data_IF_812549945919
#
_entry.id   IF_812549945919
#
_cell.length_a   1.000
_cell.length_b   1.000
_cell.length_c   1.000
_cell.angle_alpha   90.00
_cell.angle_beta   90.00
_cell.angle_gamma   90.00
#
_symmetry.space_group_name_H-M   'P 1'
#
loop_
_entity.id
_entity.type
_entity.pdbx_description
1 polymer ?
#
# COMPACT_ATOMS: atom_id res chain seq x y z
N UNK A 1 33.51 35.24 4.44
CA UNK A 1 32.42 34.20 5.20
C UNK A 1 31.39 33.84 4.44
N UNK A 2 31.26 32.56 3.77
CA UNK A 2 30.31 32.55 3.30
C UNK A 2 29.65 31.42 3.60
N UNK A 3 28.89 31.02 4.37
CA UNK A 3 27.65 29.84 5.33
C UNK A 3 26.38 29.49 4.34
N UNK A 4 27.23 28.64 3.46
CA UNK A 4 25.86 28.15 2.73
C UNK A 4 25.33 26.79 3.65
N UNK A 5 24.48 27.00 3.58
CA UNK A 5 23.27 25.93 4.26
C UNK A 5 23.22 25.06 3.00
N UNK A 6 23.69 23.70 3.60
CA UNK A 6 23.26 22.57 2.30
C UNK A 6 22.48 22.15 2.47
N UNK A 7 21.08 22.33 1.69
CA UNK A 7 20.13 22.04 0.77
C UNK A 7 20.20 21.21 0.46
N UNK A 8 20.69 19.71 0.81
CA UNK A 8 21.02 18.26 0.14
C UNK A 8 19.75 18.08 0.04
N UNK A 9 19.02 17.49 -0.64
CA UNK A 9 17.61 16.75 -1.30
C UNK A 9 17.91 15.53 -0.42
N UNK A 10 16.74 15.33 -0.17
CA UNK A 10 17.10 13.78 0.74
C UNK A 10 17.75 12.67 -0.36
N UNK A 11 18.77 12.47 -0.05
CA UNK A 11 19.21 10.80 -0.88
C UNK A 11 18.17 10.13 -0.21
N UNK A 12 17.46 9.46 -0.89
CA UNK A 12 16.61 8.44 -0.82
C UNK A 12 17.67 7.24 -1.40
N UNK A 13 18.40 6.67 -0.52
CA UNK A 13 19.35 5.87 -0.13
C UNK A 13 18.53 4.58 -1.13
N UNK A 14 19.34 4.68 -2.36
CA UNK A 14 18.26 3.96 -3.24
C UNK A 14 18.75 2.31 -3.32
N UNK A 15 17.99 1.75 -2.11
CA UNK A 15 17.78 0.35 -1.53
C UNK A 15 16.64 -0.29 -1.49
N UNK A 16 15.78 0.10 -2.48
CA UNK A 16 14.01 -0.23 -2.33
C UNK A 16 14.34 -1.77 -3.78
N UNK A 17 14.68 -2.89 -3.14
CA UNK A 17 15.91 -3.47 -3.39
C UNK A 17 15.10 -5.22 -3.89
N UNK A 18 15.79 -5.57 -4.83
CA UNK A 18 15.94 -6.91 -4.99
C UNK A 18 14.08 -7.51 -5.21
N UNK A 19 14.13 -7.83 -6.31
CA UNK A 19 12.91 -9.10 -6.98
C UNK A 19 11.78 -8.63 -6.19
N UNK A 20 10.59 -8.00 -6.71
CA UNK A 20 9.40 -7.71 -6.59
C UNK A 20 8.41 -8.87 -7.31
N UNK A 21 9.13 -9.65 -8.15
CA UNK A 21 8.82 -10.78 -8.39
C UNK A 21 8.56 -12.20 -7.30
N UNK A 22 7.90 -13.03 -7.66
CA UNK A 22 7.56 -14.52 -7.17
C UNK A 22 7.07 -13.76 -5.47
N UNK A 23 6.69 -13.03 -4.95
CA UNK A 23 6.14 -12.14 -3.69
C UNK A 23 4.34 -12.87 -3.55
N UNK A 24 4.41 -13.16 -2.39
CA UNK A 24 2.75 -13.38 -2.47
C UNK A 24 1.83 -11.94 -1.72
N UNK A 25 2.78 -11.19 -1.36
CA UNK A 25 2.61 -9.69 -1.34
C UNK A 25 3.59 -9.10 -0.68
N UNK A 26 3.50 -7.81 -1.85
CA UNK A 26 4.73 -6.94 -1.25
C UNK A 26 4.78 -6.29 0.54
N UNK A 27 3.58 -6.33 1.37
CA UNK A 27 4.31 -5.92 2.10
C UNK A 27 4.96 -6.79 3.40
N UNK A 28 5.55 -7.50 2.52
CA UNK A 28 7.01 -8.80 3.14
C UNK A 28 7.99 -7.40 2.61
N UNK A 29 8.26 -6.32 1.45
CA UNK A 29 9.05 -5.97 1.44
C UNK A 29 8.51 -4.82 2.59
N UNK A 30 7.51 -4.39 2.47
CA UNK A 30 7.21 -2.95 3.47
C UNK A 30 7.90 -3.19 4.96
N UNK A 31 7.84 -4.87 5.37
CA UNK A 31 8.49 -4.80 6.70
C UNK A 31 9.90 -4.36 6.73
N UNK A 32 10.50 -4.28 5.51
CA UNK A 32 12.15 -3.73 5.23
C UNK A 32 11.75 -2.43 5.33
N UNK A 33 11.42 -1.41 4.64
CA UNK A 33 10.81 -0.13 4.35
C UNK A 33 11.53 0.80 5.30
N UNK A 34 12.26 2.11 5.31
CA UNK A 34 12.58 2.55 6.06
C UNK A 34 11.62 3.26 7.31
N UNK A 35 12.26 2.98 8.60
CA UNK A 35 11.22 3.28 9.45
C UNK A 35 9.89 2.40 9.91
N UNK A 36 9.92 1.84 9.25
CA UNK A 36 8.89 0.99 9.28
C UNK A 36 8.56 0.13 10.45
N UNK A 37 10.39 -1.04 10.72
CA UNK A 37 10.00 -1.71 11.63
C UNK A 37 10.38 -0.68 12.93
N UNK A 38 10.45 -0.03 13.48
CA UNK A 38 11.05 1.56 14.64
C UNK A 38 9.20 1.68 14.84
N UNK A 39 8.65 1.93 13.58
CA UNK A 39 7.12 2.38 14.35
C UNK A 39 6.42 1.20 14.54
N UNK A 40 6.46 0.01 14.19
CA UNK A 40 5.75 -1.41 14.39
C UNK A 40 6.56 -1.55 15.90
N UNK A 41 7.70 -1.38 16.16
CA UNK A 41 8.14 -1.77 17.62
C UNK A 41 7.63 -0.69 18.64
N UNK A 42 7.71 0.64 18.21
CA UNK A 42 6.91 1.52 18.93
C UNK A 42 6.01 1.27 18.96
N UNK A 43 4.64 0.95 18.27
CA UNK A 43 3.19 0.89 18.46
C UNK A 43 3.29 -0.52 19.33
N UNK A 44 3.82 -1.38 19.38
CA UNK A 44 3.73 -2.77 19.81
C UNK A 44 4.06 -2.59 21.64
N UNK A 45 5.34 -1.73 21.94
CA UNK A 45 5.57 -1.28 22.58
C UNK A 45 5.03 -0.27 23.89
N UNK A 46 4.41 0.54 22.86
CA UNK A 46 3.30 1.33 23.57
C UNK A 46 1.88 0.84 24.41
N UNK A 47 1.55 0.29 23.10
CA UNK A 47 -0.08 -0.80 23.32
C UNK A 47 0.64 -2.11 24.94
N UNK A 48 1.53 -2.29 24.93
CA UNK A 48 1.93 -3.32 26.07
C UNK A 48 2.55 -2.22 27.25
N UNK A 49 3.02 -1.23 27.21
CA UNK A 49 3.37 -0.22 28.31
C UNK A 49 1.45 0.32 29.20
N UNK A 50 0.47 0.39 27.86
CA UNK A 50 -0.82 1.14 28.40
C UNK A 50 -1.59 -0.22 28.72
N UNK A 51 -1.36 -1.59 28.29
CA UNK A 51 -2.46 -2.44 28.67
C UNK A 51 -2.98 -2.92 29.89
N UNK A 52 -2.37 -2.58 30.97
CA UNK A 52 -2.94 -2.16 32.60
C UNK A 52 -3.71 -1.30 33.02
N UNK A 53 -3.46 0.02 32.04
CA UNK A 53 -4.25 1.47 32.28
C UNK A 53 -5.53 1.51 31.92
N UNK A 54 -6.11 2.63 32.62
CA UNK A 54 -7.44 2.99 32.57
C UNK A 54 -7.46 4.29 31.27
N UNK A 55 -7.91 3.60 30.30
CA UNK A 55 -7.99 4.35 28.57
C UNK A 55 -8.37 6.00 29.00
N UNK A 56 -7.77 7.33 28.41
CA UNK A 56 -7.52 8.51 28.57
C UNK A 56 -7.06 9.08 27.19
N UNK A 57 -7.62 10.32 27.08
CA UNK A 57 -7.32 10.99 25.70
C UNK A 57 -5.94 11.27 25.49
N UNK A 58 -4.50 11.47 26.82
CA UNK A 58 -3.20 11.45 25.89
C UNK A 58 -2.93 10.25 25.64
N UNK A 59 -3.41 9.21 25.86
CA UNK A 59 -3.29 7.42 25.33
C UNK A 59 -3.69 7.15 23.94
N UNK A 60 -4.74 7.60 23.92
CA UNK A 60 -5.16 7.60 22.56
C UNK A 60 -4.70 8.67 21.35
N UNK A 61 -4.49 9.60 21.65
CA UNK A 61 -3.82 10.75 20.92
C UNK A 61 -2.17 10.30 20.85
N UNK A 62 -1.53 9.42 21.70
CA UNK A 62 -0.10 8.87 21.06
C UNK A 62 -0.34 7.74 20.33
N UNK A 63 -1.54 7.00 20.77
CA UNK A 63 -1.42 5.90 19.96
C UNK A 63 -1.73 5.98 18.57
N UNK A 64 -2.61 7.03 18.50
CA UNK A 64 -3.07 7.53 16.86
C UNK A 64 -1.93 8.03 16.46
N UNK A 65 -1.01 8.58 16.98
CA UNK A 65 0.44 9.53 16.34
C UNK A 65 1.13 8.30 15.76
N UNK A 66 1.24 7.61 16.23
CA UNK A 66 2.25 5.88 15.88
C UNK A 66 1.56 5.66 14.74
N UNK A 67 0.12 5.28 15.09
CA UNK A 67 -0.66 5.00 13.80
C UNK A 67 -0.99 5.31 12.63
N UNK A 68 -1.02 6.50 12.67
CA UNK A 68 -0.87 7.60 11.39
C UNK A 68 0.57 7.41 10.51
N UNK A 69 1.61 7.37 11.59
CA UNK A 69 2.51 7.51 11.03
C UNK A 69 3.06 6.59 10.37
N UNK A 70 2.62 5.27 10.67
CA UNK A 70 2.52 4.28 10.33
C UNK A 70 1.58 3.89 8.64
N UNK A 71 0.72 4.51 9.05
CA UNK A 71 -0.14 4.41 7.89
C UNK A 71 0.24 5.23 6.58
N UNK A 72 1.12 6.52 6.93
CA UNK A 72 1.63 7.63 6.11
C UNK A 72 2.91 6.46 5.12
N UNK A 73 3.37 5.52 5.86
CA UNK A 73 4.89 5.05 5.15
C UNK A 73 4.08 4.13 3.92
N UNK A 74 2.81 3.76 3.96
CA UNK A 74 2.22 2.96 2.80
C UNK A 74 2.49 3.75 1.41
N UNK A 75 1.79 5.35 1.45
CA UNK A 75 2.16 6.28 0.03
C UNK A 75 3.26 6.44 -0.38
N UNK A 76 4.13 6.38 0.69
CA UNK A 76 5.73 6.70 0.37
C UNK A 76 6.23 5.76 -0.14
N UNK A 77 6.12 4.53 0.45
CA UNK A 77 6.36 2.94 0.08
C UNK A 77 5.97 3.00 -1.78
N UNK A 78 4.78 3.01 -1.76
CA UNK A 78 4.09 3.11 -3.19
C UNK A 78 5.15 4.00 -4.02
N UNK A 79 4.78 5.15 -3.80
CA UNK A 79 5.50 6.06 -4.45
C UNK A 79 7.18 5.61 -5.25
N UNK A 80 7.80 5.12 -3.98
CA UNK A 80 9.29 4.81 -4.01
C UNK A 80 9.60 3.82 -5.22
N UNK A 81 8.10 2.63 -5.70
CA UNK A 81 8.27 1.48 -5.88
C UNK A 81 7.95 2.08 -7.47
N UNK A 82 6.91 2.83 -7.51
CA UNK A 82 6.12 3.52 -8.39
C UNK A 82 7.25 4.04 -9.69
N UNK A 83 8.04 4.98 -8.51
CA UNK A 83 8.96 5.92 -9.42
C UNK A 83 10.45 5.12 -9.90
N UNK A 84 10.48 3.73 -9.36
CA UNK A 84 11.62 3.08 -9.91
C UNK A 84 11.61 1.67 -10.40
N UNK A 85 10.03 1.84 -10.84
CA UNK A 85 10.00 0.51 -11.95
C UNK A 85 9.08 0.93 -13.24
N UNK A 86 9.51 0.48 -14.12
CA UNK A 86 9.14 1.03 -15.56
C UNK A 86 7.41 0.43 -15.55
N UNK A 87 6.50 1.20 -16.14
CA UNK A 87 4.41 0.86 -16.37
C UNK A 87 4.78 -0.93 -16.84
N UNK A 88 3.83 -1.01 -16.51
CA UNK A 88 3.77 -2.85 -16.47
C UNK A 88 4.52 -3.69 -16.42
N UNK A 89 5.52 -3.21 -15.49
CA UNK A 89 6.17 -4.63 -14.49
C UNK A 89 5.26 -5.83 -13.96
N UNK A 90 4.03 -5.22 -13.01
CA UNK A 90 2.98 -6.62 -13.01
C UNK A 90 2.78 -7.21 -14.25
N UNK A 91 3.04 -7.01 -15.12
CA UNK A 91 3.05 -7.72 -16.94
C UNK A 91 3.54 -8.85 -17.38
N UNK A 92 4.69 -9.50 -16.02
CA UNK A 92 5.63 -10.05 -15.99
C UNK A 92 5.18 -11.44 -15.59
N UNK A 93 5.27 -12.51 -15.97
CA UNK A 93 4.79 -13.80 -15.24
C UNK A 93 4.85 -14.62 -13.98
N UNK A 94 6.11 -13.85 -13.75
CA UNK A 94 6.92 -14.00 -12.38
C UNK A 94 6.08 -13.52 -11.42
N UNK A 95 5.49 -12.27 -11.61
CA UNK A 95 4.61 -11.72 -10.94
C UNK A 95 3.64 -12.39 -10.33
N UNK A 96 3.43 -12.75 -9.01
CA UNK A 96 2.52 -13.01 -7.88
C UNK A 96 1.96 -11.96 -6.81
N UNK A 97 2.20 -10.98 -7.08
CA UNK A 97 1.28 -9.65 -6.24
C UNK A 97 0.12 -10.06 -6.52
N UNK A 98 -1.60 -10.02 -5.71
CA UNK A 98 -2.48 -10.07 -5.45
C UNK A 98 -2.94 -8.68 -6.56
N UNK A 99 -4.31 -8.74 -7.43
CA UNK A 99 -4.09 -7.88 -8.27
C UNK A 99 -4.48 -6.76 -7.49
N UNK A 100 -5.11 -6.47 -6.36
CA UNK A 100 -4.95 -5.23 -5.59
C UNK A 100 -4.13 -4.38 -5.64
N UNK A 101 -2.86 -5.16 -5.32
CA UNK A 101 -1.21 -4.86 -4.77
C UNK A 101 -0.42 -4.93 -6.45
N UNK A 102 -0.94 -5.11 -7.55
CA UNK A 102 -0.65 -4.70 -8.80
C UNK A 102 -1.40 -3.60 -9.68
N UNK A 103 -2.32 -3.14 -8.95
CA UNK A 103 -3.35 -2.25 -9.12
C UNK A 103 -2.65 -0.93 -8.30
N UNK A 104 -2.20 -1.06 -7.28
CA UNK A 104 -2.04 0.26 -6.51
C UNK A 104 -0.17 0.64 -7.01
N UNK A 105 0.69 -0.63 -7.21
CA UNK A 105 1.81 -0.61 -7.43
C UNK A 105 1.94 -0.19 -9.14
N UNK A 106 1.61 -0.06 -9.60
CA UNK A 106 1.61 -0.28 -11.51
C UNK A 106 0.43 0.47 -11.97
N UNK A 107 0.16 1.51 -11.31
CA UNK A 107 -1.72 2.37 -11.91
C UNK A 107 -1.31 2.30 -13.14
N UNK A 108 0.15 2.96 -13.83
CA UNK A 108 0.48 3.67 -15.55
C UNK A 108 0.12 2.10 -16.54
N UNK A 109 0.30 1.13 -15.98
CA UNK A 109 0.00 -0.06 -16.61
C UNK A 109 -1.13 0.13 -17.16
N UNK A 110 -2.52 0.81 -16.56
CA UNK A 110 -3.66 0.70 -17.18
C UNK A 110 -3.97 1.41 -18.68
N UNK A 111 -2.87 2.70 -18.70
CA UNK A 111 -2.53 2.98 -20.26
C UNK A 111 -1.98 2.42 -20.92
N UNK A 112 -1.05 1.53 -20.87
CA UNK A 112 -0.30 0.76 -21.87
C UNK A 112 -1.34 0.24 -22.89
N UNK A 113 -0.93 0.09 -24.25
CA UNK A 113 -1.73 -0.66 -24.92
C UNK A 113 -2.02 -2.38 -24.66
N UNK A 114 -3.46 -2.94 -25.14
CA UNK A 114 -3.57 -4.18 -24.41
C UNK A 114 -2.47 -5.30 -25.27
N UNK A 115 -1.87 -6.11 -24.26
CA UNK A 115 -1.13 -7.08 -25.56
C UNK A 115 -1.96 -8.22 -26.13
N UNK A 116 -1.49 -8.09 -27.83
CA UNK A 116 -2.28 -9.20 -28.43
C UNK A 116 -1.01 -10.12 -28.68
N UNK A 117 -1.29 -11.44 -28.13
CA UNK A 117 -0.51 -12.54 -28.81
C UNK A 117 -0.69 -13.52 -29.08
N UNK A 118 -0.70 -14.31 -30.49
CA UNK A 118 -1.71 -15.30 -31.11
C UNK A 118 -1.64 -16.69 -30.25
N UNK A 119 -0.48 -17.03 -30.02
CA UNK A 119 0.37 -17.81 -29.21
C UNK A 119 -0.15 -17.66 -27.49
N UNK A 120 -0.40 -16.76 -27.40
CA UNK A 120 -0.60 -16.45 -25.40
C UNK A 120 -2.27 -15.62 -25.13
N UNK A 121 -3.23 -15.99 -25.70
CA UNK A 121 -4.48 -15.20 -25.42
C UNK A 121 -5.12 -14.71 -24.26
N UNK A 122 -3.91 -15.65 -23.13
CA UNK A 122 -4.36 -15.09 -21.78
C UNK A 122 -3.77 -13.82 -21.53
N UNK A 123 -2.70 -13.32 -22.19
CA UNK A 123 -2.63 -11.34 -21.78
C UNK A 123 -3.06 -10.76 -22.43
N UNK A 124 -4.11 -10.75 -23.18
CA UNK A 124 -5.26 -9.85 -23.60
C UNK A 124 -6.49 -9.78 -22.46
N UNK A 125 -6.54 -10.84 -22.19
CA UNK A 125 -7.48 -11.44 -21.06
C UNK A 125 -7.01 -10.05 -19.69
N UNK A 126 -5.88 -11.13 -19.26
CA UNK A 126 -5.21 -10.18 -18.39
C UNK A 126 -4.93 -8.67 -17.81
N UNK A 127 -4.83 -7.93 -19.47
CA UNK A 127 -4.85 -6.89 -19.24
C UNK A 127 -5.88 -6.08 -18.99
N UNK A 128 -7.26 -6.68 -20.14
CA UNK A 128 -8.43 -6.61 -19.93
C UNK A 128 -8.90 -6.32 -18.36
N UNK A 129 -8.95 -7.55 -17.95
CA UNK A 129 -9.20 -7.88 -16.26
C UNK A 129 -8.31 -6.74 -15.66
N UNK A 130 -7.19 -6.60 -15.84
CA UNK A 130 -6.67 -5.10 -14.72
C UNK A 130 -7.18 -3.69 -15.28
N UNK A 131 -7.68 -3.51 -16.39
CA UNK A 131 -8.18 -2.12 -16.31
C UNK A 131 -9.69 -2.24 -16.31
N UNK A 132 -10.08 -3.14 -16.20
CA UNK A 132 -11.56 -3.06 -15.39
C UNK A 132 -11.41 -3.19 -14.10
N UNK A 133 -10.79 -3.60 -13.35
CA UNK A 133 -10.52 -3.69 -11.67
C UNK A 133 -10.34 -2.60 -11.34
N UNK A 134 -9.00 -1.77 -12.10
CA UNK A 134 -8.76 -0.05 -11.77
C UNK A 134 -9.78 0.74 -12.06
N UNK A 135 -10.61 0.31 -13.42
CA UNK A 135 -11.71 1.29 -12.99
C UNK A 135 -12.71 1.10 -12.37
N UNK A 136 -13.00 -0.20 -11.95
CA UNK A 136 -14.35 -0.54 -10.74
C UNK A 136 -13.60 0.15 -9.62
N UNK A 137 -12.12 0.03 -9.05
CA UNK A 137 -11.74 0.83 -8.25
C UNK A 137 -12.06 0.73 -7.00
N UNK A 138 -12.06 -0.58 -6.08
CA UNK A 138 -12.33 -0.65 -4.81
C UNK A 138 -11.30 -1.54 -4.27
N UNK A 139 -10.09 -1.63 -4.69
CA UNK A 139 -8.71 -2.09 -4.83
C UNK A 139 -7.76 -1.07 -3.47
N UNK A 140 -8.13 -0.19 -3.57
CA UNK A 140 -7.57 0.65 -2.01
C UNK A 140 -7.95 0.12 -0.90
N UNK A 141 -9.43 -0.24 -0.72
CA UNK A 141 -9.85 -1.31 0.35
C UNK A 141 -9.48 -2.39 0.66
N UNK A 142 -8.84 -3.49 -0.30
CA UNK A 142 -8.78 -4.68 -0.20
C UNK A 142 -7.09 -4.12 0.10
N UNK A 143 -6.34 -3.53 -0.42
CA UNK A 143 -4.74 -3.10 0.09
C UNK A 143 -4.69 -2.82 1.49
N UNK A 144 -5.77 -1.54 2.09
CA UNK A 144 -6.05 -1.49 3.42
C UNK A 144 -6.49 -2.59 3.98
N UNK A 145 -7.00 -3.45 3.93
CA UNK A 145 -7.29 -4.95 4.58
C UNK A 145 -5.88 -5.68 4.34
N UNK A 146 -5.63 -5.50 3.38
CA UNK A 146 -4.17 -6.71 3.73
C UNK A 146 -3.20 -5.64 4.02
N UNK A 147 -2.74 -4.54 4.46
CA UNK A 147 -2.25 -3.90 5.52
C UNK A 147 -2.78 -3.98 7.20
N UNK A 148 -3.62 -4.10 7.41
CA UNK A 148 -4.00 -4.27 8.10
C UNK A 148 -4.01 -5.97 9.27
N UNK A 149 -4.09 -6.88 8.03
CA UNK A 149 -3.19 -8.11 8.50
C UNK A 149 -2.33 -8.40 8.80
N UNK A 150 -1.70 -7.19 7.78
CA UNK A 150 0.05 -7.59 8.06
C UNK A 150 0.05 -6.80 9.48
N UNK A 151 -0.20 -5.47 9.71
CA UNK A 151 -0.05 -4.74 11.27
C UNK A 151 -0.33 -5.93 12.32
N UNK A 152 -1.50 -7.17 12.24
CA UNK A 152 -2.07 -7.77 13.31
C UNK A 152 -0.58 -9.05 13.40
N UNK A 153 -0.39 -8.97 11.85
CA UNK A 153 0.78 -10.28 12.75
C UNK A 153 2.20 -9.68 12.81
N UNK A 154 2.59 -8.42 12.91
CA UNK A 154 3.68 -7.51 13.13
C UNK A 154 3.61 -7.40 14.37
N UNK A 155 2.62 -7.45 15.38
CA UNK A 155 2.09 -7.09 16.93
C UNK A 155 1.95 -8.40 16.99
N UNK A 156 1.45 -9.53 16.55
CA UNK A 156 1.63 -11.20 17.07
C UNK A 156 3.06 -11.49 17.34
N UNK A 157 3.75 -10.96 16.63
CA UNK A 157 5.24 -11.50 16.56
C UNK A 157 5.65 -10.47 17.65
N UNK A 158 5.87 -9.16 17.67
CA UNK A 158 5.93 -8.54 18.62
C UNK A 158 5.57 -8.69 20.01
N UNK A 159 4.83 -10.05 20.25
CA UNK A 159 4.58 -10.53 21.98
C UNK A 159 2.56 -10.41 22.20
N UNK A 160 2.28 -9.13 21.44
CA UNK A 160 0.35 -9.00 21.23
C UNK A 160 -0.40 -9.56 20.97
N UNK A 161 -0.30 -10.60 21.67
CA UNK A 161 -1.68 -11.93 21.11
C UNK A 161 -3.00 -11.85 21.30
N UNK A 162 -3.34 -10.64 21.81
CA UNK A 162 -4.53 -10.07 21.73
C UNK A 162 -5.60 -9.22 19.99
N UNK A 163 -4.71 -9.30 19.50
CA UNK A 163 -5.38 -8.33 18.31
C UNK A 163 -6.14 -9.37 17.36
N UNK A 164 -7.19 -8.82 17.12
CA UNK A 164 -8.38 -9.40 16.25
C UNK A 164 -8.93 -8.73 15.31
N UNK A 165 -10.83 -8.33 15.47
CA UNK A 165 -11.28 -8.30 14.37
C UNK A 165 -11.26 -6.65 14.54
N UNK A 166 -11.30 -5.96 15.43
CA UNK A 166 -11.87 -4.86 16.28
C UNK A 166 -10.40 -3.92 15.47
N UNK A 167 -9.23 -4.32 16.09
CA UNK A 167 -7.95 -3.88 15.71
C UNK A 167 -7.89 -4.03 14.44
N UNK A 168 -7.71 -5.26 13.34
CA UNK A 168 -8.17 -4.91 11.84
C UNK A 168 -8.85 -3.65 11.08
N UNK A 169 -10.32 -3.82 11.43
CA UNK A 169 -11.32 -2.38 11.25
C UNK A 169 -10.29 -1.43 11.62
N UNK A 170 -9.90 -1.17 12.93
CA UNK A 170 -9.08 -0.08 12.99
C UNK A 170 -7.64 0.13 12.61
N UNK A 171 -7.19 -0.78 11.77
CA UNK A 171 -5.56 -0.69 10.91
C UNK A 171 -6.45 -0.46 9.76
N UNK A 172 -7.28 -1.11 9.25
CA UNK A 172 -7.77 -0.87 7.36
C UNK A 172 -8.28 1.11 7.35
N UNK A 173 -8.63 1.32 8.73
CA UNK A 173 -9.32 2.86 8.70
C UNK A 173 -8.02 3.85 8.67
N UNK A 174 -6.80 3.64 8.76
CA UNK A 174 -5.10 4.24 8.81
C UNK A 174 -4.58 4.10 7.56
N UNK A 175 -4.95 2.78 7.54
CA UNK A 175 -4.09 2.62 5.58
C UNK A 175 -4.56 4.14 4.73
N UNK A 176 -2.96 4.65 4.21
CA UNK A 176 -3.22 5.67 3.15
C UNK A 176 -2.88 4.85 2.19
N UNK A 177 -3.96 4.27 1.46
CA UNK A 177 -3.87 4.04 -0.08
C UNK A 177 -4.16 5.29 -0.98
N UNK A 178 -3.19 5.79 -1.37
CA UNK A 178 -3.00 6.99 -2.62
C UNK A 178 -3.48 6.34 -3.82
N UNK A 179 -4.26 6.84 -4.24
CA UNK A 179 -5.02 6.07 -5.51
C UNK A 179 -4.36 7.14 -6.13
N UNK A 180 -3.57 7.35 -7.10
CA UNK A 180 -3.16 8.25 -8.09
C UNK A 180 -4.29 8.86 -9.18
N UNK A 181 -4.56 9.68 -8.40
CA UNK A 181 -6.28 10.44 -9.77
C UNK A 181 -5.46 11.14 -10.65
N UNK A 182 -6.11 11.49 -11.82
CA UNK A 182 -7.22 11.94 -11.94
C UNK A 182 -8.13 10.94 -12.62
N UNK A 183 -9.52 10.14 -12.28
CA UNK A 183 -10.39 9.55 -12.80
C UNK A 183 -11.23 10.31 -13.30
N UNK A 184 -11.15 10.60 -14.61
CA UNK A 184 -12.69 10.81 -15.43
C UNK A 184 -13.59 11.23 -14.43
N UNK A 185 -14.23 11.72 -14.25
CA UNK A 185 -15.54 12.12 -13.74
C UNK A 185 -16.55 11.17 -14.97
N UNK A 186 -17.49 10.43 -14.10
CA UNK A 186 -18.36 10.09 -13.77
C UNK A 186 -18.96 8.73 -13.49
N UNK A 187 -18.94 8.08 -12.20
CA UNK A 187 -18.90 7.33 -11.17
C UNK A 187 -20.59 6.86 -11.17
N UNK A 188 -21.46 7.32 -12.10
CA UNK A 188 -22.55 7.01 -12.87
C UNK A 188 -23.56 7.68 -12.96
N UNK A 189 -23.66 7.89 -14.18
CA UNK A 189 -24.96 8.45 -15.09
C UNK A 189 -25.29 7.21 -15.68
N UNK A 190 -26.59 7.26 -15.48
CA UNK A 190 -27.44 6.11 -16.69
C UNK A 190 -27.52 6.68 -17.83
N UNK A 191 -27.41 5.70 -19.10
CA UNK A 191 -27.99 6.04 -20.18
C UNK A 191 -29.30 7.11 -19.94
N UNK A 192 -28.91 8.43 -20.16
CA UNK A 192 -29.98 9.35 -20.42
C UNK A 192 -30.68 8.48 -22.11
N UNK A 193 -31.75 8.08 -21.83
CA UNK A 193 -32.10 7.51 -22.69
C UNK A 193 -32.80 8.14 -23.96
N UNK A 194 -32.75 7.37 -25.22
CA UNK A 194 -32.83 7.57 -26.57
C UNK A 194 -34.22 8.01 -26.31
N UNK A 195 -34.76 9.23 -27.04
CA UNK A 195 -36.03 9.37 -27.69
C UNK A 195 -35.85 10.38 -29.62
#
# INVERSE_FOLDING_TARGET
MNYLLASLPPTWARELPRNLLHLESVLERFTYFEGVQSLVQSLAGFLQSVASRQRNRKINDRREDIEQALGFQLPVFAASIQASLEPGWTRDPECRLPLCEQLWLDPERAGLPIREHPESPEWTQQDLEFNAAYEFGDWPDQVAGRFANWVNAQLREAGLTAVGDAEYKHWAKQAIVDAAWPVSLQRRAPPGGQT
#
